data_IF_990536542941
#
_entry.id   IF_990536542941
#
_cell.length_a   1.000
_cell.length_b   1.000
_cell.length_c   1.000
_cell.angle_alpha   90.00
_cell.angle_beta   90.00
_cell.angle_gamma   90.00
#
_symmetry.space_group_name_H-M   'P 1'
#
loop_
_entity.id
_entity.type
_entity.pdbx_description
1 polymer ?
#
# COMPACT_ATOMS: atom_id res chain seq x y z
N UNK A 1 6.49 -12.16 17.24
CA UNK A 1 6.19 -12.43 15.70
C UNK A 1 6.64 -11.18 14.93
N UNK A 2 6.89 -11.64 14.07
CA UNK A 2 7.86 -10.35 12.78
C UNK A 2 7.02 -10.08 11.77
N UNK A 3 5.79 -8.98 11.53
CA UNK A 3 5.00 -8.62 10.58
C UNK A 3 5.12 -7.54 9.48
N UNK A 4 5.36 -8.04 8.43
CA UNK A 4 4.71 -6.89 7.73
C UNK A 4 4.07 -6.37 7.09
N UNK A 5 3.47 -4.59 6.64
CA UNK A 5 3.30 -3.77 6.18
C UNK A 5 3.59 -2.59 5.27
N UNK A 6 2.23 -2.90 4.29
CA UNK A 6 2.66 -2.67 2.71
C UNK A 6 0.77 -1.95 3.09
N UNK A 7 1.11 -1.11 1.89
CA UNK A 7 -0.27 -0.44 1.13
C UNK A 7 -0.13 -0.22 -0.21
N UNK A 8 -0.93 0.00 -0.54
CA UNK A 8 -1.38 0.81 -2.28
C UNK A 8 -2.36 1.02 -2.33
N UNK A 9 -3.41 2.09 -1.81
CA UNK A 9 -4.50 2.53 -1.57
C UNK A 9 -5.50 3.51 -2.33
N UNK A 10 -5.76 3.48 -3.75
CA UNK A 10 -6.33 4.16 -4.94
C UNK A 10 -7.87 3.55 -5.01
N UNK A 11 -9.08 4.24 -4.87
CA UNK A 11 -10.42 4.04 -5.98
C UNK A 11 -10.25 4.46 -6.98
N UNK A 12 -10.42 4.01 -8.12
CA UNK A 12 -10.62 4.35 -9.67
C UNK A 12 -12.14 4.47 -10.04
N UNK A 13 -12.48 5.42 -10.79
CA UNK A 13 -13.64 6.13 -11.80
C UNK A 13 -13.16 5.68 -13.09
N UNK A 14 -13.56 4.82 -13.59
CA UNK A 14 -12.80 4.17 -15.11
C UNK A 14 -13.82 5.66 -16.16
N UNK A 15 -14.96 6.08 -15.76
CA UNK A 15 -14.94 7.16 -16.69
C UNK A 15 -14.21 8.60 -16.90
N UNK A 16 -13.61 8.78 -16.07
CA UNK A 16 -12.08 9.86 -15.56
C UNK A 16 -11.23 10.03 -16.90
N UNK A 17 -11.66 11.17 -17.19
CA UNK A 17 -10.50 11.34 -18.68
C UNK A 17 -8.69 11.27 -17.99
N UNK A 18 -9.00 11.88 -17.16
CA UNK A 18 -7.17 11.73 -16.77
C UNK A 18 -6.84 10.31 -15.71
N UNK A 19 -5.73 9.64 -16.22
CA UNK A 19 -5.03 8.66 -15.44
C UNK A 19 -4.15 9.17 -13.94
N UNK A 20 -4.39 7.95 -12.65
CA UNK A 20 -3.64 8.36 -11.69
C UNK A 20 -2.21 8.29 -12.15
N UNK A 21 -1.21 8.80 -12.24
CA UNK A 21 0.23 7.96 -12.62
C UNK A 21 1.14 8.29 -11.47
N UNK A 22 1.62 7.97 -10.55
CA UNK A 22 2.97 7.54 -9.61
C UNK A 22 2.75 9.01 -9.13
N UNK A 23 3.46 10.21 -9.83
CA UNK A 23 3.25 11.73 -9.08
C UNK A 23 1.87 11.74 -8.29
N UNK A 24 0.97 11.17 -8.55
CA UNK A 24 -0.52 11.57 -7.94
C UNK A 24 -0.43 10.55 -6.44
N UNK A 25 0.59 9.95 -6.15
CA UNK A 25 0.59 8.58 -4.96
C UNK A 25 1.07 9.87 -3.80
N UNK A 26 0.92 9.85 -2.67
CA UNK A 26 1.45 10.29 -0.96
C UNK A 26 2.62 8.44 -1.04
N UNK A 27 3.70 8.70 -1.31
CA UNK A 27 4.55 7.36 -0.76
C UNK A 27 5.67 7.48 0.34
N UNK A 28 4.98 6.64 1.14
CA UNK A 28 5.95 6.88 2.88
C UNK A 28 6.93 5.09 2.22
N UNK A 29 7.94 5.25 2.94
CA UNK A 29 8.54 4.12 3.13
C UNK A 29 9.20 4.02 4.70
N UNK A 30 9.37 1.94 4.47
CA UNK A 30 9.98 1.78 5.52
C UNK A 30 9.25 2.81 7.02
N UNK A 31 10.46 3.10 7.69
CA UNK A 31 10.62 4.13 9.22
C UNK A 31 9.30 5.45 9.15
N UNK A 32 9.17 5.88 8.34
CA UNK A 32 8.14 7.32 7.94
C UNK A 32 7.00 6.77 8.07
N UNK A 33 6.44 5.35 7.87
CA UNK A 33 5.32 5.16 7.88
C UNK A 33 4.70 5.04 9.24
N UNK A 34 5.13 4.42 10.29
CA UNK A 34 4.75 4.75 11.63
C UNK A 34 4.61 6.28 12.18
N UNK A 35 5.11 7.27 12.19
CA UNK A 35 4.87 8.80 12.19
C UNK A 35 3.87 9.43 11.53
N UNK A 36 3.82 9.16 10.02
CA UNK A 36 2.97 10.01 9.15
C UNK A 36 1.44 8.79 9.37
N UNK A 37 1.21 7.47 10.18
CA UNK A 37 -0.06 6.78 10.10
C UNK A 37 -0.28 6.55 11.29
N UNK A 38 0.72 6.41 12.25
CA UNK A 38 0.49 5.86 13.84
C UNK A 38 -0.94 6.95 14.93
N UNK A 39 -0.86 8.10 14.06
CA UNK A 39 -1.94 8.70 15.10
C UNK A 39 -3.37 9.73 13.92
N UNK A 40 -3.39 8.73 12.83
CA UNK A 40 -4.75 9.20 11.54
C UNK A 40 -5.80 7.72 11.90
N UNK A 41 -6.82 7.80 11.15
CA UNK A 41 -8.08 6.95 11.76
C UNK A 41 -7.79 6.10 10.29
N UNK A 42 -6.53 5.87 9.89
CA UNK A 42 -6.34 5.05 8.63
C UNK A 42 -5.99 3.12 8.98
N UNK A 43 -6.46 2.54 8.25
CA UNK A 43 -6.02 1.03 8.80
C UNK A 43 -4.59 0.64 9.26
N UNK A 44 -3.67 1.60 8.31
CA UNK A 44 -2.36 1.46 8.75
C UNK A 44 -2.26 1.55 10.40
N UNK A 45 -2.93 2.91 11.02
CA UNK A 45 -2.97 3.28 12.09
C UNK A 45 -3.03 1.98 13.35
N UNK A 46 -4.58 1.57 12.96
CA UNK A 46 -4.89 -0.33 13.57
C UNK A 46 -3.76 -0.93 13.61
N UNK A 47 -3.26 -1.08 12.21
CA UNK A 47 -1.86 -2.29 12.20
C UNK A 47 -1.48 -1.77 13.45
N UNK A 48 -0.53 -0.51 13.51
CA UNK A 48 0.31 -0.32 14.33
C UNK A 48 -0.17 -0.38 15.51
N UNK A 49 -1.61 -0.43 16.36
CA UNK A 49 -2.35 -0.11 16.83
C UNK A 49 -1.94 -1.87 17.69
N UNK A 50 -2.29 -2.85 16.96
CA UNK A 50 -2.96 -3.66 17.11
C UNK A 50 -0.99 -4.92 17.41
N UNK A 51 -0.38 -3.99 16.35
CA UNK A 51 1.32 -4.48 16.83
C UNK A 51 1.87 -4.33 18.06
N UNK A 52 1.48 -3.60 18.87
CA UNK A 52 1.66 -2.55 20.24
C UNK A 52 1.10 -3.75 21.46
N UNK A 53 -0.22 -3.38 20.62
CA UNK A 53 -0.93 -4.53 21.93
C UNK A 53 -0.88 -5.77 21.77
N UNK A 54 -0.43 -7.12 20.92
CA UNK A 54 0.00 -8.14 20.72
C UNK A 54 1.39 -8.35 21.07
N UNK A 55 2.45 -7.12 20.97
CA UNK A 55 3.57 -7.22 20.93
C UNK A 55 4.49 -7.91 19.50
N UNK A 56 3.58 -7.53 18.32
CA UNK A 56 4.69 -7.65 17.42
C UNK A 56 5.48 -6.52 16.72
N UNK A 57 6.63 -7.41 16.05
CA UNK A 57 7.13 -6.40 15.58
C UNK A 57 7.22 -6.01 14.15
N UNK A 58 6.41 -4.53 13.57
CA UNK A 58 6.26 -3.90 12.27
C UNK A 58 7.28 -4.17 11.65
N UNK A 59 7.50 -4.83 10.16
CA UNK A 59 8.27 -4.60 9.37
C UNK A 59 7.74 -3.67 7.86
N UNK A 60 7.82 -1.86 8.08
CA UNK A 60 6.85 -1.62 7.22
C UNK A 60 7.80 -1.19 5.46
N UNK A 61 6.63 -1.25 4.75
CA UNK A 61 7.80 -1.97 3.10
C UNK A 61 7.28 -0.24 2.85
N UNK A 62 6.48 -0.24 1.94
CA UNK A 62 5.97 0.96 1.30
C UNK A 62 4.41 1.28 1.84
N UNK A 63 3.90 2.56 2.15
CA UNK A 63 2.62 2.92 1.56
C UNK A 63 2.31 3.86 0.89
N UNK A 64 1.25 3.38 -0.45
CA UNK A 64 1.02 4.39 -1.45
C UNK A 64 -0.63 5.21 -1.53
N UNK A 65 -0.72 5.92 -0.94
CA UNK A 65 -2.37 6.41 -1.13
C UNK A 65 -2.21 7.48 -2.16
N UNK A 66 -3.41 7.46 -2.83
CA UNK A 66 -3.94 8.22 -4.01
C UNK A 66 -5.30 9.21 -3.59
N UNK A 67 -5.29 9.98 -4.00
CA UNK A 67 -7.03 10.22 -3.90
C UNK A 67 -7.76 9.92 -5.15
N UNK A 68 -8.83 9.58 -4.71
CA UNK A 68 -9.92 8.51 -6.00
C UNK A 68 -9.89 9.82 -6.79
N UNK A 69 -9.44 9.02 -8.29
CA UNK A 69 -9.44 9.67 -9.59
C UNK A 69 -9.58 8.14 -10.80
N UNK A 70 -8.85 8.56 -11.76
CA UNK A 70 -9.10 7.68 -13.11
C UNK A 70 -8.58 6.10 -12.78
N UNK A 71 -8.14 5.84 -14.27
CA UNK A 71 -7.16 4.11 -13.92
C UNK A 71 -5.86 4.71 -13.71
N UNK A 72 -5.13 3.98 -13.13
CA UNK A 72 -3.87 3.86 -12.41
C UNK A 72 -3.21 3.24 -13.74
N UNK A 73 -2.07 4.21 -13.97
CA UNK A 73 -1.23 3.67 -15.14
C UNK A 73 -0.32 2.52 -14.72
N UNK A 74 -0.19 1.89 -15.96
CA UNK A 74 0.73 0.41 -15.75
C UNK A 74 2.13 0.54 -15.12
N UNK A 75 2.92 2.06 -15.00
CA UNK A 75 3.89 2.61 -14.51
C UNK A 75 4.02 2.47 -13.15
N UNK A 76 2.91 3.26 -12.94
CA UNK A 76 2.74 3.06 -11.37
C UNK A 76 2.49 2.41 -10.37
N UNK A 77 1.51 1.17 -10.88
CA UNK A 77 0.98 0.21 -10.94
C UNK A 77 2.42 -0.65 -10.42
N UNK A 78 3.13 -1.13 -11.32
CA UNK A 78 4.73 -1.75 -11.26
C UNK A 78 5.39 -1.42 -10.40
N UNK A 79 5.78 -0.19 -10.13
CA UNK A 79 6.45 0.61 -9.21
C UNK A 79 5.87 0.28 -7.94
N UNK A 80 4.96 0.47 -7.82
CA UNK A 80 4.56 -0.06 -6.44
C UNK A 80 3.77 -1.30 -5.55
N UNK A 81 3.73 -2.36 -6.66
CA UNK A 81 3.87 -2.98 -6.42
C UNK A 81 5.33 -3.93 -6.68
N UNK A 82 6.41 -3.28 -7.44
CA UNK A 82 7.62 -3.88 -7.23
C UNK A 82 8.37 -3.69 -6.00
N UNK A 83 8.09 -2.23 -5.46
CA UNK A 83 8.63 -1.88 -4.17
C UNK A 83 8.00 -2.61 -2.94
N UNK A 84 6.90 -3.17 -3.05
CA UNK A 84 6.11 -4.07 -2.15
C UNK A 84 6.83 -5.44 -2.10
N UNK A 85 7.16 -5.88 -3.62
CA UNK A 85 7.72 -7.29 -3.82
C UNK A 85 8.82 -7.53 -3.60
N UNK A 86 9.92 -6.33 -3.40
CA UNK A 86 11.03 -6.34 -3.07
C UNK A 86 11.29 -6.18 -1.72
N UNK A 87 10.97 -5.54 -1.08
CA UNK A 87 10.90 -5.32 0.38
C UNK A 87 10.64 -6.64 1.13
N UNK A 88 9.35 -7.66 0.25
CA UNK A 88 9.03 -9.10 0.63
C UNK A 88 10.47 -9.67 1.00
N UNK A 89 10.93 -9.77 -0.37
CA UNK A 89 11.98 -10.36 -0.87
C UNK A 89 13.17 -10.27 -0.08
N UNK A 90 13.56 -8.80 0.41
CA UNK A 90 14.82 -8.77 0.42
C UNK A 90 15.07 -8.35 2.19
N UNK A 91 13.24 -8.37 2.55
CA UNK A 91 13.35 -8.47 3.85
C UNK A 91 14.06 -9.71 5.06
N UNK A 92 13.79 -9.21 6.19
CA UNK A 92 13.91 -10.36 6.91
C UNK A 92 13.39 -11.75 7.08
N UNK A 93 13.07 -12.20 7.59
CA UNK A 93 12.05 -13.52 7.64
C UNK A 93 11.10 -13.31 8.85
N UNK A 94 9.69 -12.91 7.90
CA UNK A 94 8.43 -12.51 8.01
C UNK A 94 7.52 -13.84 8.51
N UNK A 95 6.59 -13.22 9.90
CA UNK A 95 5.92 -14.57 9.95
C UNK A 95 4.15 -13.92 9.38
N UNK A 96 4.32 -12.83 8.40
CA UNK A 96 2.38 -12.77 7.83
C UNK A 96 2.98 -11.22 7.27
N UNK A 97 2.15 -10.95 6.66
CA UNK A 97 1.40 -9.97 5.76
C UNK A 97 0.34 -9.31 6.12
N UNK A 98 0.55 -7.91 6.70
CA UNK A 98 -0.74 -7.02 6.24
C UNK A 98 -1.04 -5.81 5.47
N UNK A 99 -1.79 -6.30 4.31
CA UNK A 99 -1.80 -5.13 3.58
C UNK A 99 -3.07 -3.95 3.64
N UNK A 100 -2.76 -2.69 3.38
CA UNK A 100 -3.47 -1.71 3.75
C UNK A 100 -4.48 -1.55 1.66
N UNK A 101 -5.03 -2.05 1.52
CA UNK A 101 -5.90 -2.03 0.20
C UNK A 101 -7.05 -1.25 0.01
N UNK A 102 -7.38 -0.82 -0.96
CA UNK A 102 -9.02 -0.01 -1.12
C UNK A 102 -9.61 -1.11 -0.96
N UNK A 103 -9.74 -1.97 -2.34
CA UNK A 103 -9.96 -2.92 -2.61
C UNK A 103 -11.47 -2.25 -4.16
N UNK A 104 -10.87 -1.47 -4.73
CA UNK A 104 -11.71 -0.51 -5.29
C UNK A 104 -10.61 -0.16 -6.77
N UNK A 105 -9.28 -0.52 -6.73
CA UNK A 105 -8.54 -0.35 -7.63
C UNK A 105 -8.26 -0.92 -9.18
N UNK A 106 -9.00 0.05 -10.01
CA UNK A 106 -8.46 -0.86 -11.47
C UNK A 106 -7.13 0.01 -12.25
N UNK A 107 -6.40 -0.55 -12.65
CA UNK A 107 -4.95 -0.21 -13.57
C UNK A 107 -5.22 -0.36 -14.98
N UNK A 108 -4.30 -0.20 -15.66
CA UNK A 108 -4.24 0.09 -17.45
C UNK A 108 -4.53 -1.44 -17.93
N UNK A 109 -4.07 -2.31 -16.73
CA UNK A 109 -3.07 -3.66 -17.62
C UNK A 109 -4.33 -4.50 -16.33
N UNK A 110 -4.57 -4.16 -15.17
CA UNK A 110 -5.61 -5.11 -14.76
C UNK A 110 -6.70 -4.32 -13.76
N UNK A 111 -7.75 -5.11 -14.33
CA UNK A 111 -9.16 -4.65 -13.91
C UNK A 111 -9.74 -4.73 -12.65
N UNK A 112 -8.81 -5.83 -11.87
CA UNK A 112 -8.82 -6.38 -10.54
C UNK A 112 -7.52 -6.11 -9.73
N UNK A 113 -7.02 -5.01 -9.74
CA UNK A 113 -5.81 -4.18 -9.31
C UNK A 113 -5.04 -4.72 -8.04
N UNK A 114 -6.39 -4.90 -6.96
CA UNK A 114 -6.26 -5.54 -5.76
C UNK A 114 -5.60 -6.94 -6.04
N UNK A 115 -6.73 -7.88 -7.27
CA UNK A 115 -6.63 -9.15 -7.04
C UNK A 115 -5.90 -9.94 -7.97
N UNK A 116 -5.12 -9.09 -8.78
CA UNK A 116 -3.89 -9.43 -9.49
C UNK A 116 -3.09 -10.73 -9.24
N UNK A 117 -3.09 -11.36 -10.18
CA UNK A 117 -2.21 -13.03 -9.91
C UNK A 117 -1.38 -13.36 -11.08
#
# INVERSE_FOLDING_TARGET
MRIAIAGFAHESNTFASQPTRLEDFSIYEGEEIVPQYGNTFHEVAGYIAGAKEFGFELYPIIEAGATPSGTVTREAYEEVTGRILQGLKNGPQLDGLLLALHGAMVSEDFPQADGET
#
